data_IF_850793949862
#
_entry.id   IF_850793949862
#
_cell.length_a   1.000
_cell.length_b   1.000
_cell.length_c   1.000
_cell.angle_alpha   90.00
_cell.angle_beta   90.00
_cell.angle_gamma   90.00
#
_symmetry.space_group_name_H-M   'P 1'
#
loop_
_entity.id
_entity.type
_entity.pdbx_description
1 polymer ?
#
# COMPACT_ATOMS: atom_id res chain seq x y z
N UNK A 1 -17.76 8.12 -4.52
CA UNK A 1 -16.97 6.49 -3.70
C UNK A 1 -17.10 6.74 -2.34
N UNK A 2 -17.94 6.02 -1.66
CA UNK A 2 -17.39 6.03 -0.31
C UNK A 2 -16.20 5.56 -0.08
N UNK A 3 -15.86 6.34 1.26
CA UNK A 3 -14.63 6.14 2.17
C UNK A 3 -14.67 4.57 2.34
N UNK A 4 -15.65 4.10 2.84
CA UNK A 4 -15.30 2.32 2.83
C UNK A 4 -15.14 1.39 2.23
N UNK A 5 -15.73 1.99 0.63
CA UNK A 5 -15.45 1.30 -0.13
C UNK A 5 -13.89 1.70 -1.20
N UNK A 6 -13.02 2.94 -0.74
CA UNK A 6 -11.89 2.90 -0.99
C UNK A 6 -10.84 2.14 0.22
N UNK A 7 -11.12 2.14 1.73
CA UNK A 7 -10.87 1.24 2.64
C UNK A 7 -10.57 -0.05 2.22
N UNK A 8 -11.27 -1.02 1.95
CA UNK A 8 -11.73 -2.18 1.02
C UNK A 8 -10.53 -2.31 -0.19
N UNK A 9 -10.92 -1.38 -1.37
CA UNK A 9 -9.74 -1.23 -1.95
C UNK A 9 -8.36 -1.15 -1.84
N UNK A 10 -7.99 -0.54 -0.96
CA UNK A 10 -6.91 -0.39 0.15
C UNK A 10 -6.57 -1.91 0.17
N UNK A 11 -7.11 -2.22 1.16
CA UNK A 11 -7.12 -3.44 2.32
C UNK A 11 -6.70 -4.75 0.57
N UNK A 12 -7.39 -5.14 -0.27
CA UNK A 12 -7.44 -6.05 -1.54
C UNK A 12 -6.19 -5.64 -1.90
N UNK A 13 -5.63 -4.22 -2.04
CA UNK A 13 -4.50 -4.16 -2.73
C UNK A 13 -3.47 -4.26 -2.44
N UNK A 14 -2.74 -3.96 -0.58
CA UNK A 14 -2.40 -4.35 0.00
C UNK A 14 -2.16 -5.74 -0.08
N UNK A 15 -2.98 -6.77 0.30
CA UNK A 15 -3.17 -8.24 0.33
C UNK A 15 -2.99 -8.63 -1.38
N UNK A 16 -3.46 -7.91 -2.17
CA UNK A 16 -2.69 -8.56 -3.18
C UNK A 16 -0.96 -8.52 -3.81
N UNK A 17 -0.75 -7.68 -3.28
CA UNK A 17 0.66 -7.16 -3.49
C UNK A 17 1.39 -8.26 -2.39
N UNK A 18 1.25 -8.67 -1.06
CA UNK A 18 1.79 -9.64 -0.07
C UNK A 18 1.81 -11.11 -1.12
N UNK A 19 0.25 -11.26 -1.44
CA UNK A 19 -0.25 -12.41 -2.23
C UNK A 19 1.02 -12.67 -3.51
N UNK A 20 1.02 -11.79 -4.59
CA UNK A 20 1.97 -12.03 -5.68
C UNK A 20 3.64 -12.59 -4.87
N UNK A 21 3.89 -11.54 -4.20
CA UNK A 21 5.15 -11.21 -3.54
C UNK A 21 6.03 -12.55 -2.93
N UNK A 22 4.57 -13.38 -1.77
CA UNK A 22 5.24 -14.68 -1.45
C UNK A 22 4.66 -15.83 -2.32
N UNK A 23 3.79 -15.48 -2.92
CA UNK A 23 3.31 -16.85 -3.63
C UNK A 23 4.75 -17.21 -5.18
N UNK A 24 5.35 -16.05 -5.35
CA UNK A 24 6.44 -15.95 -6.35
C UNK A 24 7.47 -17.27 -5.34
N UNK A 25 7.78 -17.60 -4.29
CA UNK A 25 8.15 -18.53 -3.72
C UNK A 25 7.63 -19.52 -4.16
N UNK A 26 6.23 -20.08 -3.91
CA UNK A 26 5.75 -21.38 -4.17
C UNK A 26 6.28 -21.66 -6.02
N UNK A 27 6.50 -20.59 -6.62
CA UNK A 27 6.87 -21.00 -8.52
C UNK A 27 8.23 -21.87 -8.16
N UNK A 28 9.06 -21.20 -7.46
CA UNK A 28 10.47 -21.31 -7.10
C UNK A 28 10.67 -22.74 -6.29
N UNK A 29 9.72 -22.89 -5.37
CA UNK A 29 9.37 -24.40 -4.77
C UNK A 29 9.10 -25.22 -6.13
N UNK A 30 8.26 -25.30 -6.58
CA UNK A 30 8.08 -26.03 -8.06
C UNK A 30 9.10 -26.19 -9.18
N UNK A 31 10.03 -25.72 -9.28
CA UNK A 31 11.46 -25.53 -9.83
C UNK A 31 12.77 -26.47 -9.18
N UNK A 32 12.11 -27.22 -7.94
CA UNK A 32 13.13 -28.14 -7.28
C UNK A 32 13.89 -26.94 -5.89
N UNK A 33 13.56 -25.62 -5.61
CA UNK A 33 14.27 -24.96 -4.17
C UNK A 33 13.65 -25.48 -3.63
N UNK A 34 14.24 -25.76 -1.93
CA UNK A 34 13.74 -26.34 -1.06
C UNK A 34 13.12 -25.55 -0.11
N UNK A 35 11.83 -25.44 0.45
CA UNK A 35 10.79 -24.64 0.87
C UNK A 35 11.27 -23.56 1.94
N UNK A 36 12.62 -24.30 2.85
CA UNK A 36 13.11 -23.56 3.75
C UNK A 36 14.42 -22.56 3.45
N UNK A 37 14.36 -22.72 2.30
CA UNK A 37 16.03 -21.97 1.68
C UNK A 37 15.60 -20.36 2.24
N UNK A 38 14.53 -20.05 2.43
CA UNK A 38 14.24 -18.42 3.01
C UNK A 38 14.17 -18.50 4.74
N UNK A 39 15.26 -18.67 5.46
CA UNK A 39 15.80 -17.92 6.60
C UNK A 39 16.41 -16.82 7.27
N UNK A 40 16.19 -16.81 8.04
CA UNK A 40 16.43 -15.18 8.57
C UNK A 40 17.97 -15.10 8.50
N UNK A 41 18.79 -14.85 8.08
CA UNK A 41 20.02 -14.44 7.92
C UNK A 41 20.83 -15.03 6.96
N UNK A 42 20.12 -15.93 5.94
CA UNK A 42 20.92 -16.38 5.14
C UNK A 42 19.67 -16.65 3.60
N UNK A 43 19.51 -14.95 3.23
CA UNK A 43 17.93 -15.02 1.98
C UNK A 43 18.78 -15.16 1.40
N UNK A 44 17.97 -16.35 0.54
CA UNK A 44 18.13 -16.46 -1.18
C UNK A 44 18.37 -15.37 -2.28
N UNK A 45 19.10 -14.79 -2.96
CA UNK A 45 18.47 -13.93 -3.76
C UNK A 45 17.56 -13.59 -4.54
N UNK A 46 16.40 -12.61 -4.55
CA UNK A 46 15.27 -12.48 -5.10
C UNK A 46 15.06 -11.93 -6.59
N UNK A 47 14.60 -11.97 -7.90
CA UNK A 47 14.41 -11.07 -8.66
C UNK A 47 14.20 -9.72 -8.00
N UNK A 48 15.00 -8.51 -8.98
CA UNK A 48 14.60 -7.31 -8.29
C UNK A 48 13.20 -6.63 -8.12
N UNK A 49 12.01 -6.93 -8.92
CA UNK A 49 10.79 -7.00 -9.01
C UNK A 49 10.29 -7.36 -8.14
N UNK A 50 10.52 -8.71 -7.37
CA UNK A 50 9.72 -9.28 -6.33
C UNK A 50 10.08 -8.85 -4.89
N UNK A 51 11.56 -8.12 -4.91
CA UNK A 51 12.32 -7.12 -3.68
C UNK A 51 11.19 -6.05 -4.19
N UNK A 52 11.04 -5.16 -4.61
CA UNK A 52 10.36 -4.01 -4.83
C UNK A 52 8.90 -4.33 -4.68
N UNK A 53 8.43 -5.37 -5.21
CA UNK A 53 6.84 -5.26 -4.64
C UNK A 53 6.94 -5.85 -3.11
N UNK A 54 7.88 -6.20 -2.44
CA UNK A 54 7.48 -6.19 -1.13
C UNK A 54 7.93 -5.06 -0.51
N UNK A 55 8.50 -4.36 -1.05
CA UNK A 55 9.12 -2.79 -0.42
C UNK A 55 7.67 -1.58 -0.18
N UNK A 56 6.81 -2.29 -1.92
CA UNK A 56 5.52 -1.63 -1.92
C UNK A 56 4.53 -2.03 -1.01
N UNK A 57 4.22 -3.52 -0.70
CA UNK A 57 3.78 -4.48 0.55
C UNK A 57 3.61 -3.32 1.96
N UNK A 58 4.69 -3.38 2.16
CA UNK A 58 5.35 -2.50 3.92
C UNK A 58 5.08 -1.34 3.56
N UNK A 59 5.14 -0.44 2.20
CA UNK A 59 4.69 0.91 2.18
C UNK A 59 3.24 1.26 2.33
N UNK A 60 2.29 -0.04 2.18
CA UNK A 60 1.10 0.15 2.01
C UNK A 60 0.90 0.07 3.51
N UNK A 61 1.26 -1.56 4.82
CA UNK A 61 1.13 -1.71 5.14
C UNK A 61 1.60 -0.27 6.29
N UNK A 62 2.46 0.52 6.37
CA UNK A 62 2.46 1.91 7.49
C UNK A 62 1.32 2.87 7.45
N UNK A 63 0.58 2.62 5.91
CA UNK A 63 -0.03 3.94 5.39
C UNK A 63 -1.71 3.42 5.51
N UNK A 64 -2.50 1.95 5.60
CA UNK A 64 -3.34 1.22 5.73
C UNK A 64 -4.25 1.46 7.12
N UNK A 65 -3.29 1.33 8.14
CA UNK A 65 -4.03 1.48 9.75
C UNK A 65 -4.37 2.85 9.69
N UNK A 66 -3.49 4.18 9.12
CA UNK A 66 -3.90 5.56 9.23
C UNK A 66 -4.79 5.21 8.76
N UNK A 67 -5.09 5.33 7.50
CA UNK A 67 -6.72 5.39 6.69
C UNK A 67 -7.82 4.75 7.05
N UNK A 68 -7.47 3.70 7.47
CA UNK A 68 -8.39 2.65 8.28
C UNK A 68 -9.11 3.76 9.68
N UNK A 69 -8.13 3.96 10.49
CA UNK A 69 -8.32 4.51 11.52
C UNK A 69 -9.31 5.81 11.33
N UNK A 70 -8.96 7.01 10.19
CA UNK A 70 -9.47 7.98 9.55
C UNK A 70 -10.99 7.60 9.55
N UNK A 71 -11.29 6.68 8.62
CA UNK A 71 -12.31 6.40 7.76
C UNK A 71 -13.18 5.93 8.93
N UNK A 72 -13.02 5.07 9.34
CA UNK A 72 -13.67 4.22 10.53
C UNK A 72 -14.05 5.26 12.16
N UNK A 73 -13.47 5.89 12.34
CA UNK A 73 -13.80 7.33 12.86
C UNK A 73 -14.31 8.36 12.65
N UNK A 74 -14.34 8.46 11.65
CA UNK A 74 -15.55 9.69 10.67
C UNK A 74 -16.86 8.60 10.87
N UNK A 75 -17.01 7.56 10.27
CA UNK A 75 -18.18 6.84 9.81
C UNK A 75 -18.37 6.68 11.72
N UNK A 76 -17.77 6.52 12.61
CA UNK A 76 -18.05 6.51 14.11
C UNK A 76 -19.00 7.58 15.00
N UNK A 77 -18.24 9.18 14.23
CA UNK A 77 -18.50 10.37 14.46
C UNK A 77 -19.75 10.76 13.43
N UNK A 78 -20.76 9.70 12.59
CA UNK A 78 -21.35 10.43 11.50
C UNK A 78 -21.21 11.63 10.72
N UNK A 79 -19.91 11.69 10.99
CA UNK A 79 -18.88 12.82 9.88
C UNK A 79 -18.15 11.87 8.22
N UNK A 80 -19.31 11.45 8.03
CA UNK A 80 -18.98 10.37 6.47
C UNK A 80 -18.48 11.52 5.35
N UNK A 81 -19.16 12.59 5.43
CA UNK A 81 -18.80 13.38 3.89
C UNK A 81 -17.47 13.96 3.79
N UNK A 82 -16.94 14.20 5.18
CA UNK A 82 -15.46 15.52 5.25
C UNK A 82 -14.37 13.94 4.45
N UNK A 83 -14.66 12.33 4.85
CA UNK A 83 -13.85 11.65 4.38
C UNK A 83 -14.17 10.85 2.63
N UNK A 84 -15.38 10.79 2.20
CA UNK A 84 -16.04 10.30 1.18
C UNK A 84 -15.52 10.97 0.00
N UNK A 85 -15.82 12.68 0.26
CA UNK A 85 -14.61 13.44 -0.65
C UNK A 85 -13.25 13.15 -1.19
N UNK A 86 -12.50 12.83 -0.23
CA UNK A 86 -11.44 12.24 -0.84
C UNK A 86 -10.74 10.88 -0.80
N UNK A 87 -11.23 10.16 -0.25
CA UNK A 87 -11.25 8.74 -0.37
C UNK A 87 -10.82 8.08 -1.54
N UNK A 88 -11.65 8.61 -2.56
CA UNK A 88 -10.92 7.89 -3.76
C UNK A 88 -9.63 8.40 -4.17
N UNK A 89 -9.18 9.96 -4.04
CA UNK A 89 -8.17 10.05 -4.52
C UNK A 89 -6.61 9.28 -3.38
N UNK A 90 -7.31 9.21 -2.49
CA UNK A 90 -6.27 8.66 -1.70
C UNK A 90 -5.89 7.09 -2.10
N UNK A 91 -7.03 6.59 -2.78
CA UNK A 91 -6.91 5.01 -3.44
C UNK A 91 -5.81 5.37 -4.58
N UNK A 92 -6.27 6.18 -5.50
CA UNK A 92 -5.39 6.09 -6.37
C UNK A 92 -4.02 6.62 -6.49
N UNK A 93 -3.82 7.68 -5.16
CA UNK A 93 -2.61 7.63 -5.37
C UNK A 93 -1.44 6.71 -5.19
N UNK A 94 -2.63 5.51 -4.10
CA UNK A 94 -1.61 4.53 -2.80
C UNK A 94 -1.43 3.78 -4.84
N UNK A 95 -2.19 3.21 -5.03
CA UNK A 95 -2.25 2.29 -6.24
C UNK A 95 -0.94 2.89 -7.31
N UNK A 96 -1.07 4.17 -7.63
CA UNK A 96 -0.07 4.46 -8.62
C UNK A 96 1.01 4.60 -8.31
N UNK A 97 1.58 5.42 -6.59
CA UNK A 97 2.73 5.25 -6.10
C UNK A 97 3.16 3.63 -6.26
N UNK A 98 2.89 2.48 -5.86
CA UNK A 98 2.68 0.83 -5.55
C UNK A 98 3.02 0.84 -7.20
N UNK A 99 2.91 1.15 -7.82
CA UNK A 99 2.96 0.40 -9.36
C UNK A 99 4.18 1.08 -9.51
N UNK A 100 4.75 2.48 -9.50
CA UNK A 100 5.71 3.31 -9.34
C UNK A 100 7.04 3.18 -9.21
N UNK A 101 6.56 2.02 -7.42
CA UNK A 101 7.52 1.39 -6.68
C UNK A 101 7.83 -0.01 -7.90
N UNK A 102 7.12 -0.45 -8.08
CA UNK A 102 7.37 -2.16 -8.97
C UNK A 102 8.19 -1.74 -9.98
N UNK A 103 7.44 -0.61 -10.32
CA UNK A 103 8.25 -0.18 -12.28
C UNK A 103 10.07 -0.30 -11.68
N UNK A 104 10.54 0.62 -11.11
CA UNK A 104 12.07 0.71 -10.58
C UNK A 104 11.95 1.85 -10.01
N UNK A 105 13.40 2.01 -10.23
CA UNK A 105 14.39 3.02 -8.55
C UNK A 105 15.22 3.87 -9.59
N UNK A 106 14.53 4.65 -10.76
CA UNK A 106 15.05 5.77 -11.09
C UNK A 106 15.44 6.91 -10.56
N UNK A 107 15.84 7.88 -10.26
CA UNK A 107 15.42 9.26 -9.92
C UNK A 107 14.35 10.03 -10.03
N UNK A 108 13.88 9.88 -11.17
CA UNK A 108 12.67 10.42 -11.30
C UNK A 108 11.53 9.92 -10.70
N UNK A 109 11.81 8.44 -11.09
CA UNK A 109 10.45 7.50 -9.95
C UNK A 109 10.59 7.58 -8.97
N UNK A 110 11.48 7.60 -8.53
CA UNK A 110 11.41 7.90 -6.75
C UNK A 110 10.61 9.55 -6.37
N UNK A 111 11.26 10.29 -7.03
CA UNK A 111 10.56 12.00 -6.66
C UNK A 111 9.21 11.23 -7.54
N UNK A 112 8.59 10.78 -8.32
CA UNK A 112 7.18 10.42 -8.86
C UNK A 112 6.48 9.55 -7.08
N UNK A 113 7.00 8.54 -6.91
CA UNK A 113 6.72 8.24 -5.30
C UNK A 113 6.49 8.81 -4.51
N UNK A 114 7.39 9.76 -4.41
CA UNK A 114 7.73 10.98 -3.22
C UNK A 114 6.27 11.67 -3.20
N UNK A 115 5.93 12.02 -4.69
CA UNK A 115 4.92 13.06 -4.63
C UNK A 115 3.40 12.32 -4.80
N UNK A 116 3.15 11.27 -5.01
CA UNK A 116 2.03 10.20 -4.48
C UNK A 116 1.99 10.06 -3.12
N UNK A 117 2.87 9.90 -2.27
CA UNK A 117 3.32 9.11 -0.59
C UNK A 117 2.59 10.64 -0.37
N UNK A 118 3.24 11.97 -0.34
CA UNK A 118 3.02 13.67 -0.07
C UNK A 118 1.30 14.04 -0.24
N UNK A 119 0.85 13.11 -1.05
CA UNK A 119 -0.55 13.69 -1.96
C UNK A 119 -1.39 13.07 -0.42
N UNK A 120 -1.14 11.62 -0.03
CA UNK A 120 -1.76 10.87 0.66
C UNK A 120 -1.90 11.61 2.37
N UNK A 121 -0.03 12.05 2.00
CA UNK A 121 -0.11 12.56 3.87
C UNK A 121 -1.32 13.86 3.88
N UNK A 122 -1.32 14.75 2.90
CA UNK A 122 -1.79 15.39 3.11
C UNK A 122 -3.54 15.41 3.17
N UNK A 123 -3.34 14.41 2.46
CA UNK A 123 -5.40 14.47 2.43
C UNK A 123 -5.63 13.58 3.44
N UNK A 124 -4.64 13.10 4.02
CA UNK A 124 -5.29 12.41 5.74
C UNK A 124 -4.52 13.44 6.79
N UNK A 125 -4.03 14.19 6.60
CA UNK A 125 -3.89 15.20 7.69
C UNK A 125 -5.60 16.42 7.23
N UNK A 126 -5.70 16.55 5.85
CA UNK A 126 -7.04 17.32 6.49
C UNK A 126 -8.01 16.65 6.85
N UNK A 127 -8.60 15.63 6.36
CA UNK A 127 -9.21 14.87 6.48
C UNK A 127 -9.30 14.45 8.38
N UNK A 128 -8.11 14.67 9.15
CA UNK A 128 -8.16 14.41 10.25
C UNK A 128 -8.70 15.70 10.68
N UNK A 129 -7.94 16.85 10.31
CA UNK A 129 -9.00 18.04 10.69
C UNK A 129 -9.56 18.03 10.66
N UNK A 130 -11.14 17.90 9.75
CA UNK A 130 -12.23 18.06 9.12
C UNK A 130 -13.10 16.92 10.42
N UNK A 131 -12.58 16.06 10.93
CA UNK A 131 -13.05 15.17 11.57
C UNK A 131 -13.12 15.80 13.04
N UNK A 132 -12.01 16.83 13.51
CA UNK A 132 -11.76 17.27 15.15
C UNK A 132 -12.30 18.70 14.96
N UNK A 133 -12.54 19.61 13.67
CA UNK A 133 -12.80 20.95 13.84
C UNK A 133 -14.43 20.63 13.46
#
# INVERSE_FOLDING_TARGET
MSALVALIGFTAWTLLLVFIAVNWRALEILRGVKADSWTRGAERERPSMVKRMEHAHFNCLENLPVFAAIVLAAYAMGKQPVVDTLACYVLIARLAQSLVHIMGVSHWMVMLRAAFYTAQVLMFFYMMWGLVA
#
